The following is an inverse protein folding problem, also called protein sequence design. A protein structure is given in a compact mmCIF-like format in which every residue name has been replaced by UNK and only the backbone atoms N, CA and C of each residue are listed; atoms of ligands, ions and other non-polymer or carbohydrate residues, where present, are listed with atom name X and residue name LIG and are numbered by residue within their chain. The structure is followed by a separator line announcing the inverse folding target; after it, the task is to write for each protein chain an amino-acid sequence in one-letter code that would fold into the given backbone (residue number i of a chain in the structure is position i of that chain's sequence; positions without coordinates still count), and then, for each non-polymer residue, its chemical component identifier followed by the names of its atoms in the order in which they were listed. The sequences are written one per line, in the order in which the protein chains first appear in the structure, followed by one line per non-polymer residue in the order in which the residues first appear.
data_IF_802030569595
#
_entry.id   IF_802030569595
#
_cell.length_a   1.000
_cell.length_b   1.000
_cell.length_c   1.000
_cell.angle_alpha   90.00
_cell.angle_beta   90.00
_cell.angle_gamma   90.00
#
_symmetry.space_group_name_H-M   'P 1'
#
loop_
_entity.id
_entity.type
_entity.pdbx_description
1 polymer ?
#
# COMPACT_ATOMS: atom_id res chain seq x y z
N UNK A 1 17.87 -17.21 42.01
CA UNK A 1 17.03 -16.70 40.70
C UNK A 1 17.89 -15.95 39.50
N UNK A 2 17.99 -15.93 38.98
CA UNK A 2 19.15 -14.98 38.26
C UNK A 2 17.57 -13.47 37.71
N UNK A 3 18.00 -12.38 38.21
CA UNK A 3 17.55 -11.51 37.94
C UNK A 3 17.86 -11.06 36.64
N UNK A 4 18.70 -11.46 35.90
CA UNK A 4 19.09 -11.63 34.50
C UNK A 4 18.17 -12.48 33.39
N UNK A 5 17.25 -13.38 34.38
CA UNK A 5 16.18 -13.59 33.49
C UNK A 5 15.17 -13.22 33.44
N UNK A 6 14.84 -11.97 34.21
CA UNK A 6 13.44 -10.82 34.23
C UNK A 6 13.98 -10.18 33.22
N UNK A 7 14.80 -9.76 32.76
CA UNK A 7 14.94 -8.84 31.59
C UNK A 7 14.79 -9.15 30.19
N UNK A 8 13.43 -9.18 30.27
CA UNK A 8 12.97 -8.90 28.82
C UNK A 8 12.98 -7.65 27.63
N UNK A 9 14.21 -8.22 26.70
CA UNK A 9 14.67 -7.03 25.81
C UNK A 9 12.93 -6.89 24.95
N UNK A 10 12.75 -5.74 24.23
CA UNK A 10 11.77 -5.90 23.42
C UNK A 10 12.14 -5.95 22.15
N UNK A 11 11.49 -7.02 21.67
CA UNK A 11 11.51 -7.41 19.79
C UNK A 11 12.97 -6.12 18.77
N UNK A 12 12.28 -5.01 19.14
CA UNK A 12 13.18 -4.13 17.88
C UNK A 12 14.58 -3.69 19.07
N UNK A 13 14.54 -3.74 19.66
CA UNK A 13 15.97 -3.37 20.85
C UNK A 13 16.77 -4.75 20.37
N UNK A 14 16.50 -5.76 20.61
CA UNK A 14 16.53 -7.39 19.92
C UNK A 14 17.54 -7.23 18.91
N UNK A 15 16.50 -7.08 17.69
CA UNK A 15 16.66 -6.74 16.32
C UNK A 15 17.91 -6.06 16.27
N UNK A 16 17.99 -4.65 16.86
CA UNK A 16 19.00 -3.75 16.70
C UNK A 16 20.14 -3.94 17.47
N UNK A 17 20.36 -4.44 18.12
CA UNK A 17 21.38 -5.11 18.96
C UNK A 17 22.64 -6.23 18.23
N UNK A 18 21.73 -6.96 17.53
CA UNK A 18 21.92 -8.68 16.84
C UNK A 18 22.90 -8.00 15.47
N UNK A 19 21.75 -7.10 14.63
CA UNK A 19 22.41 -6.13 13.64
C UNK A 19 23.47 -5.55 14.07
N UNK A 20 24.17 -4.97 15.21
CA UNK A 20 25.09 -4.06 15.20
C UNK A 20 26.30 -4.96 15.79
N UNK A 21 25.83 -6.19 16.43
CA UNK A 21 27.12 -7.40 16.66
C UNK A 21 27.58 -7.86 15.30
N UNK A 22 26.33 -8.12 14.12
CA UNK A 22 26.90 -8.79 13.17
C UNK A 22 27.45 -7.89 12.30
N UNK A 23 26.87 -6.60 12.45
CA UNK A 23 27.92 -5.83 11.48
C UNK A 23 29.33 -5.29 12.03
N UNK A 24 30.06 -5.26 13.55
CA UNK A 24 30.84 -5.01 14.23
C UNK A 24 31.94 -6.78 14.10
N UNK A 25 31.16 -7.76 14.09
CA UNK A 25 32.17 -9.07 14.11
C UNK A 25 32.77 -9.18 12.48
N UNK A 26 31.09 -8.92 11.50
CA UNK A 26 32.09 -8.76 9.79
C UNK A 26 32.92 -7.65 9.91
N UNK A 27 32.59 -6.23 10.01
CA UNK A 27 33.58 -5.25 9.41
C UNK A 27 34.85 -5.59 10.56
N UNK A 28 34.36 -5.96 11.74
CA UNK A 28 36.21 -6.10 12.57
C UNK A 28 37.05 -7.19 12.14
N UNK A 29 36.97 -8.58 12.00
CA UNK A 29 37.16 -9.36 11.24
C UNK A 29 38.23 -8.87 9.79
N UNK A 30 37.24 -8.10 8.93
CA UNK A 30 37.51 -7.98 7.38
C UNK A 30 38.41 -6.60 7.94
N UNK A 31 38.47 -5.85 8.80
CA UNK A 31 39.45 -4.99 9.33
C UNK A 31 40.92 -5.42 9.66
N UNK A 32 40.69 -6.27 10.68
CA UNK A 32 41.74 -7.06 11.29
C UNK A 32 42.66 -8.50 10.25
N UNK A 33 42.12 -8.53 8.91
CA UNK A 33 42.63 -9.11 8.16
C UNK A 33 43.18 -8.28 7.20
N UNK A 34 43.00 -7.43 6.47
CA UNK A 34 43.31 -6.22 5.81
C UNK A 34 44.18 -5.23 6.66
N UNK A 35 44.48 -5.19 8.03
CA UNK A 35 45.42 -4.23 8.71
C UNK A 35 46.14 -5.01 8.63
N UNK A 36 46.25 -6.13 9.02
CA UNK A 36 47.86 -6.90 9.13
C UNK A 36 48.51 -7.42 8.07
N UNK A 37 47.47 -7.07 6.73
CA UNK A 37 48.50 -7.51 5.19
C UNK A 37 48.54 -6.16 4.87
N UNK A 38 48.46 -5.17 4.91
CA UNK A 38 47.91 -3.71 4.12
C UNK A 38 48.74 -2.65 4.68
N UNK A 39 49.00 -3.02 6.65
CA UNK A 39 48.83 -1.75 7.55
C UNK A 39 47.29 -1.15 8.09
N UNK A 40 47.25 -0.76 9.29
CA UNK A 40 46.21 -0.46 9.79
C UNK A 40 45.44 0.96 8.98
N UNK A 41 46.17 1.98 8.36
CA UNK A 41 45.22 3.06 7.39
C UNK A 41 44.57 2.68 6.52
N UNK A 42 45.27 1.82 5.91
CA UNK A 42 44.96 1.47 4.28
C UNK A 42 43.98 0.41 4.36
N UNK A 43 44.29 -0.66 5.72
CA UNK A 43 43.37 -1.39 5.86
C UNK A 43 42.28 -0.59 6.38
N UNK A 44 41.71 0.33 6.84
CA UNK A 44 40.49 0.83 7.56
C UNK A 44 39.80 0.98 6.67
N UNK A 45 40.36 2.21 5.34
CA UNK A 45 39.66 2.63 4.42
C UNK A 45 39.64 1.33 3.54
N UNK A 46 39.87 0.64 3.01
CA UNK A 46 39.38 -0.91 2.23
C UNK A 46 38.27 -1.28 3.00
N UNK A 47 38.25 -1.81 4.32
CA UNK A 47 37.02 -1.82 5.06
C UNK A 47 35.97 -1.19 4.88
N UNK A 48 35.99 -0.04 5.24
CA UNK A 48 35.15 1.02 4.68
C UNK A 48 34.07 1.08 3.64
N UNK A 49 35.14 0.73 2.95
CA UNK A 49 34.91 1.32 1.53
C UNK A 49 34.30 0.05 0.82
N UNK A 50 34.70 -1.29 1.77
CA UNK A 50 34.00 -2.76 1.46
C UNK A 50 32.41 -2.80 1.96
N UNK A 51 32.69 -2.22 3.03
CA UNK A 51 31.23 -2.26 3.98
C UNK A 51 30.55 -1.25 3.45
N UNK A 52 30.58 0.36 3.05
CA UNK A 52 29.59 0.62 2.76
C UNK A 52 29.26 0.53 1.34
N UNK A 53 30.46 -0.28 0.43
CA UNK A 53 30.01 -0.55 -0.80
C UNK A 53 28.72 -1.93 -0.74
N UNK A 54 28.76 -2.67 0.02
CA UNK A 54 27.87 -3.65 0.05
C UNK A 54 26.34 -3.44 0.86
N UNK A 55 26.50 -2.31 1.75
CA UNK A 55 25.47 -2.00 2.11
C UNK A 55 24.23 -0.98 1.32
N UNK A 56 25.04 -0.36 0.66
CA UNK A 56 25.05 0.31 -0.71
C UNK A 56 24.04 -0.54 -1.84
N UNK A 57 24.73 -1.57 -1.97
CA UNK A 57 24.29 -1.99 -3.03
C UNK A 57 22.91 -3.67 -2.14
N UNK A 58 23.21 -3.45 -1.31
CA UNK A 58 21.88 -4.04 -0.22
C UNK A 58 21.13 -3.02 -0.08
N UNK A 59 20.64 -1.56 0.34
CA UNK A 59 20.33 -0.63 0.12
C UNK A 59 19.53 -0.49 -1.27
N UNK A 60 20.06 -0.61 -2.36
CA UNK A 60 19.39 -0.61 -3.41
C UNK A 60 18.47 -1.70 -4.10
N UNK A 61 18.68 -2.61 -3.59
CA UNK A 61 17.67 -3.68 -3.77
C UNK A 61 16.87 -3.69 -2.42
N UNK A 62 16.73 -3.08 -1.30
CA UNK A 62 15.34 -2.56 -0.08
C UNK A 62 15.03 -1.93 -0.65
N UNK A 63 15.36 -0.71 -1.94
CA UNK A 63 14.48 0.52 -2.12
C UNK A 63 13.72 -0.16 -3.40
N UNK A 64 14.46 -0.74 -4.45
CA UNK A 64 13.58 -1.52 -5.14
C UNK A 64 12.03 -2.43 -5.24
N UNK A 65 13.03 -3.36 -4.14
CA UNK A 65 11.84 -4.54 -3.97
C UNK A 65 11.11 -3.84 -2.74
N UNK A 66 11.47 -3.15 -1.73
CA UNK A 66 10.45 -2.54 -0.50
C UNK A 66 10.60 -3.65 0.64
N UNK A 67 11.92 -4.64 0.42
CA UNK A 67 11.77 -5.03 1.62
C UNK A 67 12.90 -4.86 2.49
N UNK A 68 13.28 -5.68 3.72
CA UNK A 68 14.30 -5.03 4.51
C UNK A 68 13.92 -3.41 5.77
N UNK A 69 14.55 -2.78 5.57
CA UNK A 69 14.27 -1.85 6.42
C UNK A 69 13.06 -0.82 5.97
N UNK A 70 12.02 -1.48 6.02
CA UNK A 70 10.64 -0.77 5.11
C UNK A 70 9.93 0.27 6.39
N UNK A 71 9.38 1.17 5.63
CA UNK A 71 8.81 2.74 6.68
C UNK A 71 7.22 1.94 7.02
N UNK A 72 6.80 3.32 7.07
CA UNK A 72 5.22 2.97 7.40
C UNK A 72 4.27 2.54 5.85
N UNK A 73 3.62 1.42 6.08
CA UNK A 73 2.46 0.98 5.40
C UNK A 73 1.99 1.64 4.81
N UNK A 74 1.22 1.65 3.30
CA UNK A 74 -0.25 2.30 3.43
C UNK A 74 -1.24 2.25 4.04
N UNK A 75 -1.87 2.77 4.62
CA UNK A 75 -3.09 2.65 5.38
C UNK A 75 -4.40 3.57 4.76
N UNK A 76 -5.45 3.02 5.48
CA UNK A 76 -6.75 4.15 4.83
C UNK A 76 -7.00 4.82 6.61
N UNK A 77 -6.87 6.16 6.70
CA UNK A 77 -7.33 6.83 7.65
C UNK A 77 -9.24 7.36 7.31
N UNK A 78 -10.43 7.24 8.57
CA UNK A 78 -10.99 7.40 8.33
C UNK A 78 -11.19 8.92 8.57
N UNK A 79 -11.98 9.68 7.85
CA UNK A 79 -12.54 11.04 7.49
C UNK A 79 -13.61 11.68 8.30
N UNK A 80 -14.55 10.84 7.76
CA UNK A 80 -16.62 11.22 7.91
C UNK A 80 -16.76 9.70 7.68
N UNK A 81 -18.00 10.10 8.69
CA UNK A 81 -18.80 8.76 8.90
C UNK A 81 -20.12 9.38 8.24
N UNK A 82 -20.93 9.44 7.49
CA UNK A 82 -21.98 10.09 6.97
C UNK A 82 -23.49 9.24 7.45
N UNK A 83 -24.12 9.80 8.16
CA UNK A 83 -25.56 8.86 8.27
C UNK A 83 -26.63 9.37 7.18
N UNK A 84 -26.40 10.45 6.45
CA UNK A 84 -27.43 11.06 5.82
C UNK A 84 -26.57 11.69 4.83
N UNK A 85 -26.88 11.08 3.69
CA UNK A 85 -26.32 11.93 2.15
C UNK A 85 -26.93 13.43 1.98
N UNK A 86 -28.45 13.42 2.34
CA UNK A 86 -28.64 14.96 1.90
C UNK A 86 -27.44 16.21 2.16
N UNK A 87 -26.73 15.53 3.67
CA UNK A 87 -25.37 16.36 4.14
C UNK A 87 -24.33 16.77 3.51
N UNK A 88 -24.18 17.94 2.95
CA UNK A 88 -22.83 18.37 2.40
C UNK A 88 -21.91 17.18 3.16
N UNK A 89 -20.99 16.35 2.34
CA UNK A 89 -19.41 16.07 3.02
C UNK A 89 -18.90 17.03 3.49
N UNK A 90 -18.05 16.95 4.64
CA UNK A 90 -16.55 17.71 5.19
C UNK A 90 -15.48 17.88 4.47
N UNK A 91 -15.45 16.54 3.68
CA UNK A 91 -14.31 15.85 3.38
C UNK A 91 -13.77 16.84 2.07
N UNK A 92 -13.22 17.77 2.32
CA UNK A 92 -12.29 18.88 1.22
C UNK A 92 -11.89 17.57 -0.34
N UNK A 93 -12.73 18.38 -1.56
CA UNK A 93 -12.73 17.81 -3.04
C UNK A 93 -13.72 16.38 -3.21
N UNK A 94 -14.42 15.96 -2.07
CA UNK A 94 -15.79 15.45 -1.82
C UNK A 94 -16.98 15.58 -2.32
N UNK A 95 -16.96 16.57 -3.21
CA UNK A 95 -18.16 17.80 -2.92
C UNK A 95 -19.54 16.44 -3.61
N UNK A 96 -19.60 15.59 -4.08
CA UNK A 96 -20.78 14.79 -4.92
C UNK A 96 -20.27 12.99 -4.31
N UNK A 97 -20.53 13.03 -3.57
CA UNK A 97 -20.74 11.39 -3.02
C UNK A 97 -21.69 10.37 -3.97
N UNK A 98 -21.40 8.81 -4.84
CA UNK A 98 -22.64 9.01 -5.39
C UNK A 98 -23.16 8.21 -4.73
N UNK A 99 -24.59 8.71 -4.83
CA UNK A 99 -25.65 8.12 -4.04
C UNK A 99 -26.48 6.85 -4.44
N UNK A 100 -26.21 5.67 -3.75
CA UNK A 100 -26.70 4.53 -4.19
C UNK A 100 -27.71 4.05 -3.33
N UNK A 101 -28.72 4.98 -2.87
CA UNK A 101 -29.55 5.30 -1.84
C UNK A 101 -30.89 4.16 -2.65
N UNK A 102 -31.59 2.99 -2.43
CA UNK A 102 -32.97 3.37 -2.95
C UNK A 102 -33.76 3.83 -3.13
N UNK A 103 -33.88 4.80 -2.20
CA UNK A 103 -35.26 5.94 -2.02
C UNK A 103 -34.77 7.21 -1.86
N UNK A 104 -33.57 7.63 -2.29
CA UNK A 104 -33.40 9.06 -2.09
C UNK A 104 -32.21 9.09 -3.02
N UNK A 105 -30.94 8.32 -3.54
CA UNK A 105 -30.30 7.78 -4.58
C UNK A 105 -30.47 8.79 -5.89
N UNK A 106 -29.32 9.13 -6.37
CA UNK A 106 -29.26 9.69 -8.23
C UNK A 106 -29.32 8.36 -9.12
N UNK A 107 -28.33 7.47 -8.41
CA UNK A 107 -28.35 6.12 -9.02
C UNK A 107 -28.90 5.28 -9.48
N UNK A 108 -29.18 4.58 -10.50
CA UNK A 108 -29.76 3.87 -10.58
C UNK A 108 -30.15 2.14 -9.46
N UNK A 109 -31.09 1.68 -9.21
CA UNK A 109 -30.87 0.41 -8.24
C UNK A 109 -30.38 -0.75 -9.32
N UNK A 110 -29.28 -1.48 -8.30
CA UNK A 110 -28.88 -2.48 -8.75
C UNK A 110 -30.10 -3.75 -9.85
N UNK A 111 -31.28 -3.79 -9.48
CA UNK A 111 -32.06 -4.47 -10.12
C UNK A 111 -32.68 -3.41 -11.64
N UNK A 112 -32.74 -2.49 -10.99
CA UNK A 112 -32.69 -1.69 -12.52
C UNK A 112 -31.72 -1.56 -13.69
N UNK A 113 -30.56 -1.37 -12.74
CA UNK A 113 -29.71 -1.27 -13.99
C UNK A 113 -29.63 -2.79 -14.68
N UNK A 114 -29.57 -3.91 -13.74
CA UNK A 114 -29.35 -5.28 -14.87
C UNK A 114 -30.38 -5.28 -15.46
N UNK A 115 -31.74 -5.47 -14.86
CA UNK A 115 -32.69 -5.43 -16.22
C UNK A 115 -32.94 -4.46 -17.29
N UNK A 116 -32.28 -3.08 -17.36
CA UNK A 116 -32.30 -2.68 -18.85
C UNK A 116 -31.40 -3.48 -19.42
N UNK A 117 -30.19 -3.41 -18.89
CA UNK A 117 -29.18 -4.07 -19.56
C UNK A 117 -29.63 -5.56 -20.20
N UNK A 118 -30.26 -6.26 -19.41
CA UNK A 118 -30.63 -8.00 -20.14
C UNK A 118 -31.82 -7.34 -21.07
N UNK A 119 -33.01 -6.52 -20.77
CA UNK A 119 -33.50 -5.77 -22.06
C UNK A 119 -32.69 -5.35 -23.10
N UNK A 120 -31.73 -5.39 -23.12
CA UNK A 120 -30.70 -4.94 -24.54
C UNK A 120 -29.89 -6.32 -24.70
N UNK A 121 -29.76 -7.21 -23.94
CA UNK A 121 -28.54 -8.17 -24.09
C UNK A 121 -29.51 -9.46 -23.14
N UNK A 122 -30.63 -10.17 -23.96
CA UNK A 122 -31.11 -11.40 -23.14
C UNK A 122 -30.97 -12.24 -22.93
N UNK A 123 -29.28 -12.66 -23.48
CA UNK A 123 -28.46 -13.74 -23.19
C UNK A 123 -27.54 -13.63 -21.87
N UNK A 124 -27.28 -12.49 -21.50
CA UNK A 124 -26.79 -12.11 -20.28
C UNK A 124 -27.53 -12.82 -19.28
N UNK A 125 -28.94 -12.64 -19.26
CA UNK A 125 -29.54 -13.32 -18.14
C UNK A 125 -29.40 -14.82 -17.81
N UNK A 126 -29.76 -15.83 -19.29
CA UNK A 126 -28.98 -16.75 -19.01
C UNK A 126 -27.52 -17.71 -18.03
N UNK A 127 -26.62 -16.25 -18.83
CA UNK A 127 -25.45 -16.64 -18.43
C UNK A 127 -25.41 -16.40 -16.67
N UNK A 128 -26.23 -14.88 -15.81
CA UNK A 128 -26.29 -14.78 -14.43
C UNK A 128 -26.92 -15.67 -14.02
N UNK A 129 -28.01 -16.58 -14.62
CA UNK A 129 -28.70 -17.52 -13.63
C UNK A 129 -28.03 -18.71 -13.75
N UNK A 130 -27.01 -19.16 -14.87
CA UNK A 130 -25.87 -20.50 -14.73
C UNK A 130 -25.24 -20.48 -13.61
N UNK A 131 -24.99 -19.03 -13.29
CA UNK A 131 -23.34 -18.66 -12.38
C UNK A 131 -24.05 -18.61 -10.75
N UNK A 132 -24.99 -17.14 -10.77
CA UNK A 132 -25.46 -17.18 -9.51
C UNK A 132 -26.88 -18.22 -8.92
N UNK A 133 -27.79 -18.26 -9.61
CA UNK A 133 -28.67 -19.73 -9.83
C UNK A 133 -30.11 -18.73 -10.30
N UNK A 134 -31.59 -19.87 -10.80
CA UNK A 134 -32.45 -19.51 -10.87
C UNK A 134 -33.15 -18.30 -9.65
N UNK A 135 -33.36 -17.07 -10.47
CA UNK A 135 -34.03 -15.86 -9.42
C UNK A 135 -33.20 -14.79 -9.17
N UNK A 136 -32.08 -15.23 -9.39
CA UNK A 136 -31.20 -14.26 -8.08
C UNK A 136 -31.60 -12.66 -9.10
N UNK A 137 -31.51 -11.96 -7.72
CA UNK A 137 -31.27 -10.19 -7.51
C UNK A 137 -30.01 -9.58 -6.76
N UNK A 138 -29.55 -8.77 -7.60
CA UNK A 138 -28.60 -8.07 -6.85
C UNK A 138 -28.71 -7.00 -6.07
N UNK A 139 -27.95 -7.45 -4.91
CA UNK A 139 -28.52 -6.53 -3.80
C UNK A 139 -27.47 -5.25 -3.68
N UNK A 140 -26.53 -5.06 -4.72
CA UNK A 140 -25.41 -3.75 -4.76
C UNK A 140 -24.97 -3.94 -6.24
N UNK A 141 -24.65 -2.39 -6.45
CA UNK A 141 -24.17 -1.95 -7.39
C UNK A 141 -22.44 -3.46 -8.06
N UNK A 142 -22.12 -3.02 -6.93
CA UNK A 142 -20.99 -4.10 -7.29
C UNK A 142 -21.03 -5.18 -7.49
N UNK A 143 -21.87 -5.88 -6.89
CA UNK A 143 -22.54 -7.12 -7.30
C UNK A 143 -22.63 -7.12 -9.24
N UNK A 144 -23.02 -5.87 -9.82
CA UNK A 144 -23.79 -6.00 -10.53
C UNK A 144 -22.49 -5.72 -11.84
N UNK A 145 -21.78 -4.83 -11.48
CA UNK A 145 -20.72 -4.19 -12.11
C UNK A 145 -19.39 -5.58 -12.22
N UNK A 146 -19.35 -6.44 -10.89
CA UNK A 146 -18.56 -7.77 -11.00
C UNK A 146 -19.25 -8.85 -12.39
N UNK A 147 -20.57 -8.99 -12.20
CA UNK A 147 -21.38 -9.85 -13.22
C UNK A 147 -21.13 -9.39 -14.48
N UNK A 148 -21.16 -7.79 -14.74
CA UNK A 148 -21.31 -7.42 -16.42
C UNK A 148 -20.52 -6.23 -15.98
N UNK A 149 -19.22 -6.54 -16.46
CA UNK A 149 -17.89 -5.40 -16.04
C UNK A 149 -18.31 -3.93 -17.31
N UNK A 150 -19.33 -4.42 -18.07
CA UNK A 150 -19.45 -3.42 -19.27
C UNK A 150 -20.47 -2.57 -18.79
N UNK A 151 -20.77 -2.92 -18.00
CA UNK A 151 -21.99 -1.50 -17.18
C UNK A 151 -20.90 -0.50 -16.27
N UNK A 152 -19.97 -0.73 -15.78
CA UNK A 152 -18.83 0.03 -15.15
C UNK A 152 -18.69 0.98 -16.10
N UNK A 153 -18.42 0.81 -17.45
CA UNK A 153 -18.39 2.08 -18.39
C UNK A 153 -19.66 3.45 -18.06
N UNK A 154 -21.48 2.68 -18.62
CA UNK A 154 -22.24 3.72 -18.40
C UNK A 154 -22.46 4.13 -16.88
N UNK A 155 -22.41 3.68 -15.78
CA UNK A 155 -22.23 4.17 -14.68
C UNK A 155 -21.37 5.52 -14.39
N UNK A 156 -19.99 5.17 -15.04
CA UNK A 156 -19.09 5.97 -14.87
C UNK A 156 -19.54 8.05 -15.15
N UNK A 157 -20.27 7.87 -16.06
CA UNK A 157 -20.68 9.26 -16.54
C UNK A 157 -21.66 9.78 -15.06
N UNK A 158 -22.37 9.09 -14.36
CA UNK A 158 -23.35 9.33 -13.30
C UNK A 158 -22.35 9.13 -11.92
N UNK A 159 -21.44 8.69 -11.79
CA UNK A 159 -20.50 8.45 -11.03
C UNK A 159 -19.98 10.09 -10.31
N UNK A 160 -19.89 10.63 -10.41
CA UNK A 160 -18.83 12.15 -10.84
C UNK A 160 -17.62 12.15 -10.39
N UNK A 161 -16.92 10.97 -11.16
CA UNK A 161 -15.14 10.95 -11.45
C UNK A 161 -15.00 9.92 -9.82
N UNK A 162 -16.13 9.01 -9.70
CA UNK A 162 -15.25 8.10 -8.49
C UNK A 162 -15.66 6.64 -9.23
N UNK A 163 -15.18 6.10 -8.61
CA UNK A 163 -14.98 4.38 -9.55
C UNK A 163 -15.86 3.33 -8.71
N UNK A 164 -16.35 2.51 -8.88
CA UNK A 164 -16.37 1.55 -8.23
C UNK A 164 -16.17 0.41 -8.20
N UNK A 165 -15.52 -0.07 -6.93
CA UNK A 165 -14.36 -1.22 -6.93
C UNK A 165 -15.37 -2.95 -7.27
N UNK A 166 -14.96 -3.40 -7.93
CA UNK A 166 -15.68 -4.71 -7.89
C UNK A 166 -15.20 -5.51 -6.51
N UNK A 167 -15.53 -6.70 -6.49
CA UNK A 167 -15.07 -7.66 -5.38
C UNK A 167 -14.06 -8.33 -5.20
N UNK A 168 -13.34 -8.74 -7.05
CA UNK A 168 -12.25 -9.05 -6.80
C UNK A 168 -10.99 -7.90 -6.70
N UNK A 169 -11.20 -6.73 -6.10
CA UNK A 169 -9.83 -5.53 -6.11
C UNK A 169 -9.70 -5.34 -4.78
N UNK A 170 -7.97 -5.80 -4.88
CA UNK A 170 -7.99 -5.57 -3.44
C UNK A 170 -7.74 -4.73 -2.24
N UNK A 171 -8.22 -3.22 -3.15
CA UNK A 171 -8.31 -2.45 -2.85
C UNK A 171 -9.57 -2.31 -1.77
N UNK A 172 -10.31 -2.69 -2.22
CA UNK A 172 -11.54 -2.91 -1.79
C UNK A 172 -12.00 -3.61 -0.14
N UNK A 173 -11.09 -4.96 -0.45
CA UNK A 173 -10.81 -5.87 1.28
C UNK A 173 -10.20 -4.57 2.22
N UNK A 174 -9.01 -3.89 2.00
CA UNK A 174 -8.07 -2.93 2.25
C UNK A 174 -8.99 -2.01 2.86
N UNK A 175 -9.65 -1.41 2.17
CA UNK A 175 -10.60 -0.58 2.56
C UNK A 175 -12.01 -1.01 3.47
N UNK A 176 -12.46 -2.15 2.73
CA UNK A 176 -13.77 -3.03 3.97
C UNK A 176 -13.07 -3.43 5.04
N UNK A 177 -12.09 -3.71 5.56
CA UNK A 177 -11.35 -4.04 6.59
C UNK A 177 -10.83 -2.80 8.00
N UNK A 178 -10.67 -1.52 7.15
CA UNK A 178 -11.18 -0.30 7.87
C UNK A 178 -11.92 0.12 8.16
N UNK A 179 -13.03 0.32 7.17
CA UNK A 179 -14.24 0.29 7.55
C UNK A 179 -14.95 -0.24 8.71
N UNK A 180 -14.76 -1.90 8.85
CA UNK A 180 -15.05 -2.60 9.85
C UNK A 180 -14.16 -2.18 11.33
N UNK A 181 -13.74 -1.88 10.99
CA UNK A 181 -12.88 -1.03 12.50
C UNK A 181 -13.23 0.33 12.66
N UNK A 182 -13.81 1.09 11.75
CA UNK A 182 -14.24 2.43 12.32
C UNK A 182 -15.67 1.75 13.08
N UNK A 183 -16.48 1.30 11.97
CA UNK A 183 -17.86 0.75 12.90
C UNK A 183 -17.64 0.42 13.87
N UNK A 184 -16.93 -0.35 14.11
CA UNK A 184 -16.76 -1.13 15.73
C UNK A 184 -16.47 0.08 16.59
N UNK A 185 -15.64 0.86 16.43
CA UNK A 185 -15.03 1.82 16.95
C UNK A 185 -16.24 3.21 17.58
N UNK A 186 -16.71 2.92 16.59
CA UNK A 186 -17.89 3.80 16.29
C UNK A 186 -19.04 3.99 16.87
N UNK A 187 -19.41 2.49 17.24
CA UNK A 187 -20.93 1.54 17.65
C UNK A 187 -21.77 2.04 16.88
N UNK A 188 -21.82 2.58 15.44
CA UNK A 188 -22.73 2.56 14.60
C UNK A 188 -24.14 1.92 14.50
N UNK A 189 -23.60 0.94 14.71
CA UNK A 189 -25.18 0.05 14.63
C UNK A 189 -25.59 -0.30 16.15
N UNK A 190 -24.66 0.07 17.81
CA UNK A 190 -24.66 0.33 18.96
C UNK A 190 -23.76 -0.91 18.99
N UNK A 191 -23.96 -1.41 20.02
CA UNK A 191 -23.12 -2.01 21.39
C UNK A 191 -22.21 -3.30 20.89
N UNK A 192 -23.04 -4.37 19.81
CA UNK A 192 -22.85 -5.12 19.36
C UNK A 192 -22.45 -4.69 17.78
N UNK A 193 -21.87 -4.09 17.72
CA UNK A 193 -21.43 -3.34 16.28
C UNK A 193 -20.30 -4.56 15.73
N UNK A 194 -20.38 -4.92 14.16
CA UNK A 194 -19.52 -6.12 14.30
C UNK A 194 -19.91 -6.41 12.38
N UNK A 195 -18.98 -7.26 12.07
CA UNK A 195 -19.60 -7.64 10.15
C UNK A 195 -20.87 -8.70 10.29
N UNK A 196 -21.82 -9.04 11.25
CA UNK A 196 -22.54 -9.69 11.27
C UNK A 196 -24.00 -8.64 11.11
N UNK A 197 -23.28 -7.22 11.57
CA UNK A 197 -24.76 -6.59 12.22
C UNK A 197 -25.33 -5.61 11.23
N UNK A 198 -24.13 -5.45 9.87
CA UNK A 198 -24.49 -4.55 8.53
C UNK A 198 -23.62 -5.43 7.63
N UNK A 199 -24.19 -5.22 6.22
CA UNK A 199 -23.79 -5.60 4.85
C UNK A 199 -22.99 -4.43 4.32
N UNK A 200 -21.69 -4.69 3.44
CA UNK A 200 -20.84 -3.88 2.94
C UNK A 200 -22.16 -3.94 0.82
N UNK A 201 -22.44 -2.34 0.76
CA UNK A 201 -22.98 -2.20 -0.20
C UNK A 201 -22.18 -2.12 -1.54
N UNK A 202 -21.61 -1.44 -1.51
CA UNK A 202 -20.95 -0.27 -2.47
C UNK A 202 -19.40 0.21 -2.26
N UNK A 203 -18.23 0.22 -2.66
CA UNK A 203 -17.11 0.76 -2.54
C UNK A 203 -16.58 1.22 -3.60
N UNK A 204 -16.80 2.71 -3.43
CA UNK A 204 -16.25 3.31 -4.05
C UNK A 204 -15.05 3.63 -4.32
N UNK A 205 -14.17 4.62 -5.59
CA UNK A 205 -12.76 5.01 -5.01
C UNK A 205 -12.93 6.11 -6.05
N UNK A 206 -12.16 6.92 -5.53
CA UNK A 206 -11.36 8.63 -5.91
C UNK A 206 -10.62 9.13 -6.49
N UNK A 207 -9.62 9.50 -6.85
CA UNK A 207 -8.61 10.42 -7.05
C UNK A 207 -7.43 9.73 -7.21
N UNK A 208 -6.24 10.02 -6.89
CA UNK A 208 -4.92 9.17 -6.85
C UNK A 208 -4.13 9.48 -8.31
N UNK A 209 -3.22 9.24 -8.34
CA UNK A 209 -2.01 8.82 -9.54
C UNK A 209 -2.66 8.21 -10.34
N UNK A 210 -3.08 8.51 -12.03
CA UNK A 210 -3.52 7.39 -12.78
C UNK A 210 -3.22 6.38 -12.76
N UNK A 211 -1.80 5.92 -12.53
CA UNK A 211 -0.69 4.80 -12.26
C UNK A 211 -1.60 3.78 -11.28
N UNK A 212 -2.40 5.00 -10.24
CA UNK A 212 -2.83 4.19 -9.01
C UNK A 212 -4.63 3.83 -9.01
N UNK A 213 -5.13 4.39 -10.09
CA UNK A 213 -6.48 4.13 -10.73
C UNK A 213 -7.18 3.04 -10.97
N UNK A 214 -7.71 3.13 -10.60
CA UNK A 214 -9.07 1.73 -11.19
C UNK A 214 -9.32 1.38 -12.78
N UNK A 215 -8.55 0.37 -13.34
CA UNK A 215 -9.26 0.31 -14.55
C UNK A 215 -10.64 0.06 -14.66
N UNK A 216 -11.69 0.59 -15.44
CA UNK A 216 -12.62 0.45 -16.15
C UNK A 216 -13.22 -0.28 -16.80
N UNK A 217 -12.55 -1.42 -17.12
CA UNK A 217 -12.76 -2.37 -18.30
C UNK A 217 -11.58 -3.37 -17.48
N UNK A 218 -11.51 -4.69 -17.35
CA UNK A 218 -10.14 -5.22 -16.86
C UNK A 218 -9.26 -5.74 -18.01
N UNK A 219 -8.24 -5.24 -18.38
CA UNK A 219 -7.30 -5.46 -19.80
C UNK A 219 -7.72 -4.29 -20.41
N UNK A 220 -8.36 -3.73 -20.44
CA UNK A 220 -8.32 -2.16 -21.24
C UNK A 220 -6.70 -1.17 -21.53
N UNK A 221 -6.36 -1.62 -20.23
CA UNK A 221 -4.57 -0.66 -20.35
C UNK A 221 -3.99 -1.81 -20.70
N UNK A 222 -3.02 -1.30 -22.20
CA UNK A 222 -2.09 -2.17 -22.88
C UNK A 222 -0.72 -2.62 -22.15
N UNK A 223 -0.12 -3.09 -21.92
CA UNK A 223 1.01 -3.12 -21.08
C UNK A 223 2.26 -1.99 -21.58
N UNK A 224 2.17 -1.31 -22.57
CA UNK A 224 3.34 0.21 -22.92
C UNK A 224 1.79 1.25 -21.94
N UNK A 225 0.55 1.19 -22.04
CA UNK A 225 -0.15 2.08 -21.16
C UNK A 225 0.28 2.19 -19.43
N UNK A 226 0.26 0.77 -19.30
CA UNK A 226 0.35 0.58 -17.59
C UNK A 226 1.84 1.04 -17.68
N UNK A 227 3.07 1.01 -18.24
CA UNK A 227 4.26 1.24 -18.23
C UNK A 227 4.56 2.61 -18.46
N UNK A 228 3.94 3.29 -18.61
CA UNK A 228 4.16 4.75 -19.45
C UNK A 228 3.27 5.27 -18.10
N UNK A 229 1.91 5.12 -17.60
CA UNK A 229 1.04 5.46 -16.63
C UNK A 229 1.97 5.46 -15.28
N UNK A 230 2.90 4.43 -15.06
CA UNK A 230 4.05 4.20 -14.07
C UNK A 230 5.32 5.04 -13.84
N UNK A 231 5.51 5.42 -15.17
CA UNK A 231 6.71 6.33 -15.67
C UNK A 231 6.15 8.16 -14.85
N UNK A 232 5.08 8.26 -15.61
CA UNK A 232 4.33 9.24 -15.83
C UNK A 232 4.00 10.01 -13.84
N UNK A 233 3.44 8.33 -13.62
CA UNK A 233 3.49 8.80 -11.93
C UNK A 233 4.17 8.99 -11.09
N UNK A 234 5.74 8.51 -11.55
CA UNK A 234 6.79 8.01 -10.88
C UNK A 234 7.34 10.02 -10.68
N UNK A 235 7.17 10.18 -11.92
CA UNK A 235 7.74 12.04 -12.11
C UNK A 235 6.89 12.80 -11.32
N UNK A 236 6.09 12.31 -11.24
CA UNK A 236 4.79 13.15 -10.41
C UNK A 236 4.86 13.37 -9.25
N UNK A 237 5.87 14.48 -8.71
CA UNK A 237 6.30 14.80 -7.24
C UNK A 237 5.05 14.89 -6.41
N UNK A 238 3.95 15.59 -6.66
CA UNK A 238 2.53 15.48 -5.67
C UNK A 238 1.54 14.17 -5.98
N UNK A 239 1.67 13.81 -5.35
CA UNK A 239 0.46 12.52 -5.02
C UNK A 239 -1.15 13.67 -4.40
N UNK A 240 -1.62 13.22 -5.54
CA UNK A 240 -3.12 13.58 -5.34
C UNK A 240 -4.02 13.07 -4.10
N UNK A 241 -4.52 13.28 -3.39
CA UNK A 241 -5.78 12.60 -2.61
C UNK A 241 -6.57 11.00 -3.07
N UNK A 242 -6.52 9.97 -2.24
CA UNK A 242 -6.85 9.46 -2.62
C UNK A 242 -8.20 8.65 -1.94
N UNK A 243 -9.29 8.66 -2.33
CA UNK A 243 -10.66 8.59 -1.29
C UNK A 243 -11.33 7.50 -1.56
N UNK A 244 -11.60 6.46 -0.46
CA UNK A 244 -12.75 5.17 -0.61
C UNK A 244 -13.78 6.17 -0.16
N UNK A 245 -15.14 5.43 -0.64
CA UNK A 245 -16.34 5.39 0.24
C UNK A 245 -17.26 4.53 0.31
N UNK A 246 -17.17 3.65 1.35
CA UNK A 246 -17.72 2.74 1.77
C UNK A 246 -19.33 2.80 2.16
N UNK A 247 -20.11 2.47 1.28
CA UNK A 247 -21.77 2.26 1.68
C UNK A 247 -21.57 0.87 2.55
N UNK A 248 -22.38 1.03 3.78
CA UNK A 248 -22.85 -0.17 4.18
C UNK A 248 -24.63 0.15 5.02
N UNK A 249 -25.20 -1.05 4.87
CA UNK A 249 -26.57 -1.34 5.49
C UNK A 249 -26.81 -1.74 6.85
N UNK A 250 -27.40 -1.84 7.65
CA UNK A 250 -27.89 -2.47 8.55
C UNK A 250 -28.43 -3.63 8.14
N UNK A 251 -28.35 -4.61 8.81
CA UNK A 251 -28.71 -6.33 8.87
C UNK A 251 -30.14 -5.90 9.75
N UNK A 252 -31.22 -7.09 9.55
CA UNK A 252 -31.74 -7.68 10.25
C UNK A 252 -31.52 -8.28 11.32
N UNK A 253 -31.86 -8.31 12.61
CA UNK A 253 -31.48 -8.82 13.87
C UNK A 253 -31.87 -10.27 13.88
N UNK A 254 -30.94 -11.30 13.66
CA UNK A 254 -31.64 -12.95 13.36
C UNK A 254 -30.87 -13.23 15.26
N UNK A 255 -31.75 -13.92 15.58
CA UNK A 255 -31.94 -14.86 16.53
C UNK A 255 -31.39 -16.10 16.54
N UNK A 256 -30.60 -16.35 16.89
CA UNK A 256 -29.83 -18.03 16.80
C UNK A 256 -29.89 -18.68 17.79
N UNK A 257 -30.51 -19.86 17.91
CA UNK A 257 -30.77 -20.78 18.78
C UNK A 257 -29.17 -21.35 19.20
N UNK A 258 -28.79 -21.84 20.81
CA UNK A 258 -27.59 -22.37 20.80
C UNK A 258 -27.30 -23.61 19.84
N UNK A 259 -26.22 -23.56 19.08
CA UNK A 259 -26.00 -25.00 18.84
C UNK A 259 -26.39 -24.61 17.28
N UNK A 260 -27.37 -23.74 16.79
CA UNK A 260 -27.51 -23.34 15.27
C UNK A 260 -26.78 -22.72 14.35
N UNK A 261 -26.37 -23.17 13.35
CA UNK A 261 -25.29 -22.06 12.61
C UNK A 261 -26.69 -21.11 12.17
N UNK A 262 -25.60 -19.71 12.12
CA UNK A 262 -26.08 -18.60 11.92
C UNK A 262 -26.83 -18.42 10.57
N UNK A 263 -28.01 -17.98 10.25
CA UNK A 263 -29.07 -18.27 8.58
C UNK A 263 -28.11 -16.78 7.85
N UNK A 264 -28.01 -16.85 6.96
CA UNK A 264 -28.04 -15.59 5.82
C UNK A 264 -27.95 -14.43 6.37
N UNK A 265 -26.92 -13.93 6.24
CA UNK A 265 -27.79 -12.03 7.00
C UNK A 265 -28.63 -11.65 5.60
N UNK A 266 -29.39 -10.88 6.46
CA UNK A 266 -30.24 -10.25 5.13
C UNK A 266 -30.33 -8.76 5.54
N UNK A 267 -30.46 -8.21 4.61
CA UNK A 267 -30.22 -6.59 4.73
C UNK A 267 -31.49 -6.02 4.87
N UNK A 268 -31.75 -4.96 6.43
CA UNK A 268 -33.15 -4.03 6.06
C UNK A 268 -32.85 -3.30 4.98
N UNK A 269 -34.17 -3.51 4.47
CA UNK A 269 -34.59 -2.34 3.57
C UNK A 269 -34.89 -1.16 3.58
N UNK A 270 -35.47 -1.50 4.85
CA UNK A 270 -35.81 0.15 5.84
C UNK A 270 -35.10 0.90 6.60
N UNK A 271 -33.70 0.57 6.89
CA UNK A 271 -32.37 0.99 7.46
C UNK A 271 -31.82 1.92 6.49
N UNK A 272 -31.35 3.11 6.71
CA UNK A 272 -30.86 4.19 6.06
C UNK A 272 -29.31 3.83 5.77
N UNK A 273 -28.73 3.80 4.64
CA UNK A 273 -27.42 3.54 4.04
C UNK A 273 -26.54 4.31 4.90
N UNK A 274 -25.51 3.82 5.63
CA UNK A 274 -24.31 4.63 6.36
C UNK A 274 -22.98 5.11 5.39
N UNK A 275 -22.62 6.06 5.01
CA UNK A 275 -21.46 6.19 4.38
C UNK A 275 -19.86 5.98 5.21
N UNK A 276 -19.37 5.46 5.06
CA UNK A 276 -17.86 5.89 5.52
C UNK A 276 -16.61 6.69 4.94
N UNK A 277 -16.16 7.39 5.12
CA UNK A 277 -15.55 7.85 3.82
C UNK A 277 -13.81 8.15 4.61
N UNK A 278 -12.85 7.60 3.66
CA UNK A 278 -11.40 7.07 4.06
C UNK A 278 -10.72 7.80 2.93
N UNK A 279 -9.41 8.53 3.49
CA UNK A 279 -8.17 8.92 2.56
C UNK A 279 -7.37 8.14 3.04
N UNK A 280 -6.52 7.74 1.43
CA UNK A 280 -5.52 6.85 1.86
C UNK A 280 -4.11 7.75 1.91
N UNK A 281 -3.81 7.22 3.09
CA UNK A 281 -1.95 7.36 3.59
C UNK A 281 -1.24 6.39 2.70
N UNK A 282 -0.32 7.16 1.69
CA UNK A 282 0.52 6.08 1.15
C UNK A 282 1.35 5.70 1.76
N UNK A 283 1.48 6.21 3.33
CA UNK A 283 3.23 6.08 4.36
C UNK A 283 4.20 6.67 3.31
N UNK A 284 5.33 5.66 3.80
CA UNK A 284 6.49 5.93 3.32
C UNK A 284 7.48 5.08 3.50
N UNK A 285 6.91 3.60 2.92
CA UNK A 285 7.43 2.60 2.91
C UNK A 285 9.11 2.41 2.08
N UNK A 286 9.22 3.15 1.00
CA UNK A 286 10.47 3.23 0.25
C UNK A 286 11.62 4.66 0.93
N UNK A 287 11.12 5.28 1.83
CA UNK A 287 12.01 5.98 2.23
C UNK A 287 13.25 5.89 2.99
N UNK A 288 12.83 5.10 4.03
CA UNK A 288 13.88 4.65 5.01
C UNK A 288 15.04 3.76 4.19
N UNK A 289 14.60 2.89 3.55
CA UNK A 289 15.80 2.26 2.74
C UNK A 289 16.09 3.01 1.55
N UNK A 290 16.01 4.23 0.67
CA UNK A 290 16.33 5.24 0.09
C UNK A 290 17.21 6.06 0.51
N UNK A 291 16.68 6.76 1.84
CA UNK A 291 18.10 7.21 2.47
C UNK A 291 19.07 6.47 2.95
N UNK A 292 19.31 5.24 3.59
CA UNK A 292 20.21 4.06 3.47
C UNK A 292 21.08 4.13 2.49
N UNK A 293 20.32 4.07 1.31
CA UNK A 293 21.35 3.91 0.32
C UNK A 293 21.82 5.02 -0.06
N UNK A 294 21.14 6.20 0.12
CA UNK A 294 21.83 7.05 -0.36
C UNK A 294 23.17 7.68 0.80
N UNK A 295 22.60 7.31 1.96
CA UNK A 295 23.96 7.64 3.29
C UNK A 295 24.89 6.57 2.88
N UNK A 296 24.71 5.48 2.49
CA UNK A 296 25.77 4.04 2.21
C UNK A 296 26.49 4.53 1.04
N UNK A 297 25.97 5.10 0.04
CA UNK A 297 26.28 5.47 -1.23
C UNK A 297 27.50 6.92 -1.01
N UNK A 298 27.23 7.63 -0.68
CA UNK A 298 28.09 8.79 0.10
C UNK A 298 29.60 8.50 0.49
N UNK A 299 29.26 7.86 1.46
CA UNK A 299 30.43 7.01 2.28
C UNK A 299 31.37 6.61 1.52
N UNK A 300 30.22 5.32 0.63
CA UNK A 300 31.38 4.32 -0.20
C UNK A 300 32.21 5.36 -1.59
N UNK A 301 31.57 6.34 -2.02
CA UNK A 301 31.99 7.51 -3.01
C UNK A 301 33.12 8.03 -1.99
N UNK A 302 33.12 8.80 -0.86
CA UNK A 302 34.17 9.40 0.26
C UNK A 302 35.24 8.45 0.30
N UNK A 303 35.02 6.87 0.86
CA UNK A 303 36.24 6.29 0.76
C UNK A 303 36.87 5.69 -0.74
N UNK A 304 35.99 5.54 -1.64
CA UNK A 304 36.94 5.30 -2.90
C UNK A 304 37.58 6.50 -3.57
N UNK A 305 37.17 8.11 -3.39
CA UNK A 305 37.79 8.99 -3.62
C UNK A 305 39.07 9.14 -2.85
N UNK A 306 38.91 8.95 -1.31
CA UNK A 306 40.38 8.53 -0.40
C UNK A 306 41.19 7.56 -1.08
N UNK A 307 40.66 6.61 -1.11
CA UNK A 307 41.37 5.57 -1.99
C UNK A 307 42.16 5.85 -3.03
N UNK A 308 41.21 6.88 -4.12
CA UNK A 308 42.07 6.98 -5.71
C UNK A 308 43.29 7.81 -5.47
N UNK A 309 42.64 9.18 -4.51
CA UNK A 309 43.94 10.05 -4.12
C UNK A 309 44.59 9.92 -3.52
N UNK A 310 44.94 8.82 -2.45
CA UNK A 310 45.82 8.19 -1.90
C UNK A 310 46.92 7.23 -3.22
N UNK A 311 46.20 6.63 -3.77
CA UNK A 311 46.78 5.58 -4.94
C UNK A 311 47.51 7.06 -5.66
N UNK A 312 47.29 7.40 -6.50
CA UNK A 312 47.64 8.83 -7.12
C UNK A 312 48.87 9.27 -6.25
N UNK A 313 48.81 9.48 -5.39
CA UNK A 313 50.36 10.20 -4.45
C UNK A 313 50.87 9.11 -4.74
N UNK A 314 51.11 8.10 -4.04
CA UNK A 314 51.80 7.11 -4.34
C UNK A 314 52.49 6.58 -5.73
N UNK A 315 51.57 6.65 -6.92
CA UNK A 315 52.36 6.86 -7.47
C UNK A 315 52.94 7.95 -8.50
N UNK A 316 52.70 9.10 -8.10
CA UNK A 316 53.73 10.22 -8.41
C UNK A 316 55.08 10.12 -7.56
N UNK A 317 54.64 9.85 -6.37
CA UNK A 317 56.11 9.59 -5.16
C UNK A 317 57.26 8.65 -5.97
N UNK A 318 56.50 7.40 -6.47
CA UNK A 318 56.86 6.74 -7.15
C UNK A 318 57.81 6.88 -8.81
N UNK A 319 56.84 7.67 -9.60
CA UNK A 319 57.35 8.35 -10.42
C UNK A 319 58.52 8.88 -9.96
N UNK A 320 58.46 10.06 -9.23
CA UNK A 320 59.35 10.61 -9.03
C UNK A 320 60.58 10.62 -8.10
N UNK A 321 60.59 8.72 -7.88
CA UNK A 321 62.17 8.42 -7.15
C UNK A 321 63.35 8.38 -7.91
N UNK A 322 64.15 8.94 -7.45
CA UNK A 322 65.44 8.55 -8.59
C UNK A 322 66.54 7.89 -6.91
N UNK A 323 66.89 7.06 -7.54
CA UNK A 323 67.45 6.13 -6.71
C UNK A 323 69.08 6.82 -6.44
N UNK A 324 69.46 7.76 -8.01
CA UNK A 324 70.65 8.20 -6.73
C UNK A 324 71.26 9.65 -6.01
N UNK A 325 70.06 10.49 -5.90
CA UNK A 325 69.35 11.38 -5.35
C UNK A 325 69.34 10.46 -3.38
N UNK A 326 68.65 9.11 -3.53
CA UNK A 326 68.47 8.48 -2.07
C UNK A 326 69.77 7.84 -1.25
N UNK A 327 70.99 7.77 -2.36
CA UNK A 327 72.45 7.30 -1.78
C UNK A 327 72.66 8.34 -1.31
N UNK A 328 72.94 9.78 -2.07
CA UNK A 328 73.48 10.94 -1.59
C UNK A 328 73.04 11.54 -0.09
N UNK A 329 71.63 11.36 0.01
CA UNK A 329 71.25 11.85 1.48
C UNK A 329 71.50 10.49 2.82
N UNK A 330 71.40 9.53 2.33
CA UNK A 330 72.41 8.76 3.28
C UNK A 330 73.29 8.29 4.19
#
# INVERSE_FOLDING_TARGET
MSFLAAIAFDPAIRGILVTLVGVAVLGGSLYLLLATNMGTRLGFLLTMASLTGWLFSMGIFWWIYGIGMIGRMPTWSEKEVNFDRSVATVTPNVDKLPDSDPQTGTLPTPQELLAEYEARNPEVREQIEATEGEGFEPASLTQVVTLVPELKVELQEQLNGWKILPESDSRRGEAVASADAALAEGLVFGQDTGPASYTVKDVFFYGGKTASQPEDIPGERNLFQKAWNRIVSTVQVKNPPQYAAITVQKNVEQTVAPGEAPPPAQIDESASTVTVIFERNLGNRRLIPFLFTLFNGILFFVFCWMLHTRDKRAWEMRANWDPAKAIEAG
#
